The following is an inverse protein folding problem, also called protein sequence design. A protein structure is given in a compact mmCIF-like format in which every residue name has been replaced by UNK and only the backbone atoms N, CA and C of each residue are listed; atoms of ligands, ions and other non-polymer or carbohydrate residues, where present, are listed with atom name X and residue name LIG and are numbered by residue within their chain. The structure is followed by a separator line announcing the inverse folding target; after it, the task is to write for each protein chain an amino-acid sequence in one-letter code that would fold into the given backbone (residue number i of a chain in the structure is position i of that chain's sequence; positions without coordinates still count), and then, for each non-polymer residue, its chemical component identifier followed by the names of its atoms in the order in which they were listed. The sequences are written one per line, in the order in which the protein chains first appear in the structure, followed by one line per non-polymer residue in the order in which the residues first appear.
data_IF_977054780933
#
_entry.id   IF_977054780933
#
_cell.length_a   1.000
_cell.length_b   1.000
_cell.length_c   1.000
_cell.angle_alpha   90.00
_cell.angle_beta   90.00
_cell.angle_gamma   90.00
#
_symmetry.space_group_name_H-M   'P 1'
#
loop_
_entity.id
_entity.type
_entity.pdbx_description
1 polymer ?
#
# COMPACT_ATOMS: atom_id res chain seq x y z
N UNK A 1 -2.76 13.40 -8.72
CA UNK A 1 -1.53 12.35 -8.85
C UNK A 1 -1.84 11.61 -7.81
N UNK A 2 -1.70 10.15 -7.49
CA UNK A 2 -1.64 9.25 -6.55
C UNK A 2 -1.31 8.17 -6.64
N UNK A 3 -1.07 7.24 -5.75
CA UNK A 3 -0.41 5.93 -5.61
C UNK A 3 -0.38 5.07 -7.28
N UNK A 4 0.70 4.30 -6.79
CA UNK A 4 0.96 3.75 -8.39
C UNK A 4 0.30 2.46 -7.95
N UNK A 5 -0.49 1.87 -8.71
CA UNK A 5 -1.21 0.52 -8.18
C UNK A 5 -0.83 -0.61 -8.43
N UNK A 6 -0.25 -1.43 -7.41
CA UNK A 6 0.21 -2.73 -6.74
C UNK A 6 -0.64 -3.78 -6.52
N UNK A 7 -0.76 -4.94 -6.80
CA UNK A 7 -1.01 -6.06 -6.71
C UNK A 7 -0.45 -6.89 -5.04
N UNK A 8 -0.78 -7.17 -4.21
CA UNK A 8 -0.61 -7.50 -3.25
C UNK A 8 0.65 -8.79 -3.03
N UNK A 9 0.55 -9.59 -4.37
CA UNK A 9 1.49 -10.50 -4.49
C UNK A 9 2.68 -10.03 -5.26
N UNK A 10 2.77 -9.17 -6.24
CA UNK A 10 3.80 -8.57 -7.01
C UNK A 10 4.67 -7.76 -5.95
N UNK A 11 3.96 -6.90 -4.87
CA UNK A 11 4.88 -6.05 -4.14
C UNK A 11 5.39 -6.90 -3.23
N UNK A 12 5.08 -8.36 -2.86
CA UNK A 12 6.01 -9.51 -2.19
C UNK A 12 6.96 -9.66 -2.52
N UNK A 13 7.32 -9.67 -4.03
CA UNK A 13 7.86 -10.82 -4.61
C UNK A 13 8.74 -9.19 -5.07
N UNK A 14 8.51 -8.28 -5.22
CA UNK A 14 9.25 -6.86 -5.68
C UNK A 14 9.94 -6.33 -4.07
N UNK A 15 9.59 -6.80 -2.83
CA UNK A 15 10.09 -6.36 -1.75
C UNK A 15 10.88 -7.49 -1.50
N UNK A 16 11.26 -8.92 -1.42
CA UNK A 16 11.60 -9.57 -0.94
C UNK A 16 13.06 -9.95 -2.26
N UNK A 17 13.04 -9.44 -3.10
CA UNK A 17 13.80 -9.48 -3.80
C UNK A 17 14.97 -8.18 -3.65
N UNK A 18 14.12 -7.04 -3.06
CA UNK A 18 15.23 -6.18 -2.85
C UNK A 18 15.47 -6.14 -1.11
N UNK A 19 14.94 -7.25 -0.54
CA UNK A 19 15.50 -7.92 1.13
C UNK A 19 15.37 -9.16 1.21
N UNK A 20 16.80 -9.87 0.99
CA UNK A 20 16.34 -11.11 0.84
C UNK A 20 16.18 -11.91 1.74
N UNK A 21 16.55 -11.23 2.94
CA UNK A 21 16.16 -11.95 4.65
C UNK A 21 14.71 -11.72 5.07
N UNK A 22 14.21 -11.07 4.20
CA UNK A 22 12.35 -10.91 4.49
C UNK A 22 11.95 -12.18 3.66
N UNK A 23 10.54 -12.71 5.22
CA UNK A 23 10.45 -14.29 4.71
C UNK A 23 8.61 -13.40 3.89
N UNK A 24 9.22 -14.28 2.72
CA UNK A 24 7.58 -14.22 1.81
C UNK A 24 6.57 -14.58 2.25
N UNK A 25 6.12 -15.45 3.10
CA UNK A 25 5.38 -15.72 3.91
C UNK A 25 4.76 -14.92 4.89
N UNK A 26 5.50 -14.68 5.65
CA UNK A 26 5.06 -13.62 6.93
C UNK A 26 4.87 -12.27 6.49
N UNK A 27 5.90 -11.76 4.95
CA UNK A 27 5.27 -10.57 4.81
C UNK A 27 4.09 -10.27 4.07
N UNK A 28 3.92 -11.30 3.40
CA UNK A 28 2.08 -11.51 2.73
C UNK A 28 1.18 -11.51 4.04
N UNK A 29 1.25 -12.33 5.16
CA UNK A 29 0.34 -12.19 6.14
C UNK A 29 0.37 -11.14 6.81
N UNK A 30 1.09 -10.53 7.46
CA UNK A 30 1.04 -8.93 7.84
C UNK A 30 0.73 -7.81 6.69
N UNK A 31 0.57 -8.08 5.73
CA UNK A 31 0.52 -7.54 4.60
C UNK A 31 -0.88 -7.08 3.93
N UNK A 32 -1.41 -8.71 4.19
CA UNK A 32 -3.08 -8.72 4.44
C UNK A 32 -4.09 -8.85 5.73
N UNK A 33 -3.29 -8.77 6.86
CA UNK A 33 -3.82 -8.48 8.09
C UNK A 33 -3.63 -6.63 7.98
N UNK A 34 -2.71 -5.83 7.46
CA UNK A 34 -2.61 -4.27 7.31
C UNK A 34 -3.93 -3.79 6.45
N UNK A 35 -4.10 -4.67 4.79
CA UNK A 35 -4.95 -4.76 4.29
C UNK A 35 -6.41 -4.30 4.77
N UNK A 36 -6.79 -5.89 5.61
CA UNK A 36 -8.03 -6.00 6.64
C UNK A 36 -8.37 -4.62 7.33
N UNK A 37 -7.72 -4.17 7.94
CA UNK A 37 -7.61 -3.12 8.84
C UNK A 37 -7.89 -1.82 7.83
N UNK A 38 -7.30 -1.33 6.84
CA UNK A 38 -7.19 -0.56 5.73
C UNK A 38 -8.70 -0.37 5.50
N UNK A 39 -9.06 -1.54 5.16
CA UNK A 39 -10.46 -1.95 4.71
C UNK A 39 -11.55 -1.53 5.88
N UNK A 40 -11.34 -1.93 7.12
CA UNK A 40 -12.26 -1.91 8.11
C UNK A 40 -12.23 -0.28 9.05
N UNK A 41 -11.08 0.68 8.12
CA UNK A 41 -11.36 2.04 8.49
C UNK A 41 -10.22 2.61 9.33
N UNK A 42 -8.94 1.26 9.85
CA UNK A 42 -7.70 1.96 10.33
C UNK A 42 -7.39 3.15 10.04
N UNK A 43 -6.69 4.18 11.14
CA UNK A 43 -6.12 5.26 10.63
C UNK A 43 -4.52 5.39 11.44
N UNK A 44 -4.12 6.47 10.93
CA UNK A 44 -2.80 6.69 11.61
C UNK A 44 -3.53 7.89 12.54
N UNK A 45 -2.26 8.20 13.34
CA UNK A 45 -2.66 8.95 14.38
C UNK A 45 -2.82 10.36 14.43
N UNK A 46 -2.80 10.64 13.07
CA UNK A 46 -2.97 12.05 12.68
C UNK A 46 -4.26 12.24 12.05
N UNK A 47 -5.11 10.50 12.05
CA UNK A 47 -6.78 10.47 11.72
C UNK A 47 -6.93 10.38 9.87
N UNK A 48 -5.49 10.30 8.95
CA UNK A 48 -5.78 10.26 7.53
C UNK A 48 -5.57 8.42 7.41
N UNK A 49 -5.95 7.95 6.62
CA UNK A 49 -6.23 6.58 5.92
C UNK A 49 -4.29 6.51 6.35
N UNK A 50 -4.59 4.71 6.27
CA UNK A 50 -2.99 4.16 6.68
C UNK A 50 -2.53 3.77 5.09
N UNK A 51 -1.44 4.33 5.11
CA UNK A 51 -0.69 3.60 3.48
C UNK A 51 -0.33 2.14 4.06
N UNK A 52 -1.01 1.15 3.41
CA UNK A 52 -0.66 0.08 3.31
C UNK A 52 0.61 -0.82 3.49
N UNK A 53 1.18 -0.23 2.13
CA UNK A 53 3.02 -0.81 1.64
C UNK A 53 3.20 -0.02 2.99
N UNK A 54 3.78 0.93 3.67
CA UNK A 54 4.21 2.04 4.38
C UNK A 54 4.32 0.81 5.83
N UNK A 55 2.80 0.74 6.13
CA UNK A 55 2.30 0.52 7.50
C UNK A 55 2.84 -0.68 7.76
N UNK A 56 2.94 -1.76 6.75
CA UNK A 56 3.14 -2.93 7.17
C UNK A 56 4.89 -3.59 7.55
N UNK A 57 5.62 -2.18 7.58
CA UNK A 57 6.56 -2.34 8.21
C UNK A 57 7.17 -1.52 9.37
N UNK A 58 6.63 -0.13 8.59
CA UNK A 58 6.75 1.11 9.77
C UNK A 58 5.27 1.22 10.74
N UNK A 59 4.24 0.35 10.84
CA UNK A 59 3.57 0.46 11.83
C UNK A 59 2.22 0.80 11.13
N UNK A 60 1.24 1.14 11.85
CA UNK A 60 -0.67 2.32 11.22
C UNK A 60 -0.16 3.40 10.87
N UNK A 61 0.45 4.00 9.83
CA UNK A 61 0.94 5.48 9.93
C UNK A 61 -0.10 5.90 8.20
N UNK A 62 0.02 7.07 7.75
CA UNK A 62 -0.09 7.46 6.58
C UNK A 62 1.06 7.99 5.74
N UNK A 63 1.16 8.02 4.77
CA UNK A 63 2.10 8.51 4.16
C UNK A 63 3.13 9.46 4.80
N UNK A 64 2.66 10.50 4.80
CA UNK A 64 3.06 11.58 5.32
C UNK A 64 3.55 11.52 6.40
N UNK A 65 2.91 11.06 7.14
CA UNK A 65 3.64 10.20 8.94
C UNK A 65 4.92 9.48 8.73
N UNK A 66 4.88 8.44 7.60
CA UNK A 66 6.10 7.64 7.24
C UNK A 66 7.15 8.10 6.34
N UNK A 67 7.11 9.12 5.91
CA UNK A 67 7.73 9.61 4.77
C UNK A 67 8.35 10.87 5.64
N UNK A 68 7.54 12.32 5.79
CA UNK A 68 7.27 13.39 5.94
C UNK A 68 7.05 14.03 4.87
N UNK A 69 6.75 13.23 3.45
CA UNK A 69 6.35 13.81 2.18
C UNK A 69 4.64 14.14 2.19
N UNK A 70 4.81 15.17 1.11
CA UNK A 70 2.89 15.58 0.96
C UNK A 70 2.54 14.21 -0.36
N UNK A 71 3.19 14.02 -1.12
CA UNK A 71 2.79 13.31 -2.85
C UNK A 71 3.36 12.07 -3.47
N UNK A 72 2.35 10.46 -2.60
CA UNK A 72 3.18 9.96 -3.43
C UNK A 72 3.05 9.54 -4.69
N UNK A 73 3.06 10.30 -5.61
CA UNK A 73 3.15 9.77 -6.63
C UNK A 73 3.87 8.66 -7.70
N UNK A 74 5.10 8.68 -6.70
CA UNK A 74 5.89 7.41 -7.28
C UNK A 74 5.93 6.12 -6.22
N UNK A 75 5.26 6.33 -5.45
CA UNK A 75 4.72 5.07 -4.15
C UNK A 75 3.94 4.27 -4.57
N UNK A 76 4.13 2.97 -4.44
CA UNK A 76 2.68 2.03 -4.40
C UNK A 76 2.10 1.95 -3.49
N UNK A 77 0.81 1.73 -3.39
CA UNK A 77 0.00 1.54 -2.82
C UNK A 77 -0.91 0.18 -3.22
N UNK A 78 -1.33 -0.60 -2.38
CA UNK A 78 -2.35 -1.73 -2.88
C UNK A 78 -3.16 -1.70 -3.77
N UNK A 79 -3.90 -1.99 -4.86
CA UNK A 79 -5.02 -1.70 -5.77
C UNK A 79 -6.23 -2.31 -5.38
N UNK A 80 -6.02 -3.04 -4.18
CA UNK A 80 -7.71 -3.68 -3.89
C UNK A 80 -7.70 -2.29 -2.83
N UNK A 81 -6.92 -1.63 -1.62
CA UNK A 81 -7.32 -0.45 -1.26
C UNK A 81 -7.29 0.84 -2.11
N UNK A 82 -6.64 0.92 -3.08
CA UNK A 82 -7.17 2.60 -3.81
C UNK A 82 -8.46 1.75 -4.53
N UNK A 83 -9.07 1.05 -4.97
CA UNK A 83 -10.01 0.19 -5.56
C UNK A 83 -10.98 0.55 -4.61
N UNK A 84 -11.23 -0.01 -2.84
CA UNK A 84 -12.15 0.59 -2.25
C UNK A 84 -12.35 1.92 -1.66
N UNK A 85 -11.11 2.60 -1.97
CA UNK A 85 -10.99 4.05 -2.06
C UNK A 85 -11.57 5.16 -3.48
N UNK A 86 -12.24 4.44 -4.25
CA UNK A 86 -12.47 4.94 -5.63
C UNK A 86 -11.29 6.16 -5.85
N UNK A 87 -9.73 5.19 -5.78
CA UNK A 87 -8.63 6.41 -5.73
C UNK A 87 -7.68 5.37 -7.40
N UNK A 88 -8.24 4.61 -7.49
CA UNK A 88 -7.87 3.45 -8.69
C UNK A 88 -8.04 4.25 -10.00
N UNK A 89 -7.37 4.97 -10.69
CA UNK A 89 -7.04 5.54 -11.95
C UNK A 89 -6.85 4.47 -12.59
N UNK A 90 -7.81 4.31 -13.73
CA UNK A 90 -7.85 3.38 -15.08
C UNK A 90 -6.88 4.32 -16.15
N UNK A 91 -5.27 3.62 -15.70
CA UNK A 91 -4.67 4.12 -16.45
C UNK A 91 -4.82 2.75 -17.78
N UNK A 92 -5.58 3.62 -18.50
CA UNK A 92 -5.80 2.72 -20.20
C UNK A 92 -6.46 1.56 -20.41
N UNK A 93 -8.01 1.68 -20.66
CA UNK A 93 -7.87 1.15 -21.53
C UNK A 93 -8.92 2.10 -22.21
N UNK A 94 -7.96 2.19 -23.01
CA UNK A 94 -8.77 2.97 -24.57
C UNK A 94 -8.68 1.85 -25.15
N UNK A 95 -9.44 0.70 -25.51
CA UNK A 95 -9.50 -0.07 -26.07
C UNK A 95 -10.22 0.49 -27.50
N UNK A 96 -9.42 0.04 -29.15
CA UNK A 96 -9.97 0.36 -30.05
C UNK A 96 -11.73 0.36 -30.43
#
# INVERSE_FOLDING_TARGET
MGFVPIGVREYVKLHVKANPDENPTDLLARLRGCVSDALAGARCHCGARIWVVGSVSAGYGCFTCITGEAFPSEDYEIDEILNARGELTARGFDRP
#
